data_IF_758094959546
#
_entry.id   IF_758094959546
#
_cell.length_a   1.000
_cell.length_b   1.000
_cell.length_c   1.000
_cell.angle_alpha   90.00
_cell.angle_beta   90.00
_cell.angle_gamma   90.00
#
_symmetry.space_group_name_H-M   'P 1'
#
loop_
_entity.id
_entity.type
_entity.pdbx_description
1 polymer ?
#
# COMPACT_ATOMS: atom_id res chain seq x y z
N UNK A 1 17.63 -1.58 19.27
CA UNK A 1 17.53 -0.39 18.94
C UNK A 1 16.05 -0.39 17.70
N UNK A 2 15.47 0.46 17.45
CA UNK A 2 14.28 0.73 16.85
C UNK A 2 14.94 1.54 15.49
N UNK A 3 15.60 0.96 14.21
CA UNK A 3 15.90 1.42 13.48
C UNK A 3 14.87 2.56 12.57
N UNK A 4 15.08 3.46 12.87
CA UNK A 4 14.37 4.60 12.50
C UNK A 4 14.48 4.45 11.05
N UNK A 5 13.48 3.92 9.90
CA UNK A 5 13.29 3.84 8.76
C UNK A 5 13.31 5.55 8.22
N UNK A 6 13.80 6.08 7.55
CA UNK A 6 14.28 7.07 6.35
C UNK A 6 13.73 6.67 5.14
N UNK A 7 12.11 7.16 5.69
CA UNK A 7 11.57 7.26 4.26
C UNK A 7 11.59 8.17 2.90
N UNK A 8 13.00 9.19 3.27
CA UNK A 8 13.08 10.29 2.30
C UNK A 8 11.48 10.94 2.56
N UNK A 9 10.37 11.39 3.56
CA UNK A 9 9.02 12.00 2.83
C UNK A 9 9.58 13.56 3.80
N UNK A 10 9.21 14.28 2.86
CA UNK A 10 9.20 15.54 3.54
C UNK A 10 8.15 16.25 4.36
N UNK A 11 7.97 17.60 5.10
CA UNK A 11 6.99 17.85 5.95
C UNK A 11 5.53 18.14 4.99
N UNK A 12 6.40 18.85 3.92
CA UNK A 12 5.14 18.89 2.78
C UNK A 12 4.71 18.17 2.15
N UNK A 13 5.09 17.10 1.28
CA UNK A 13 4.80 15.36 1.27
C UNK A 13 3.74 15.13 1.91
N UNK A 14 3.66 14.70 3.62
CA UNK A 14 2.84 14.63 4.45
C UNK A 14 1.72 15.18 4.91
N UNK A 15 2.06 16.70 4.74
CA UNK A 15 0.54 17.44 4.46
C UNK A 15 -0.23 17.09 3.39
N UNK A 16 0.58 17.02 2.12
CA UNK A 16 -0.41 16.96 0.90
C UNK A 16 -1.13 15.04 1.24
N UNK A 17 0.07 14.55 1.58
CA UNK A 17 -0.80 12.82 1.87
C UNK A 17 -2.04 13.08 2.76
N UNK A 18 -1.62 13.71 3.77
CA UNK A 18 -2.81 14.04 4.85
C UNK A 18 -3.93 14.83 4.23
N UNK A 19 -4.20 15.48 3.10
CA UNK A 19 -5.34 16.39 2.51
C UNK A 19 -5.90 15.46 1.43
N UNK A 20 -5.14 14.85 0.92
CA UNK A 20 -5.41 13.37 0.17
C UNK A 20 -5.98 12.45 0.55
N UNK A 21 -6.44 12.09 1.94
CA UNK A 21 -6.58 10.92 3.06
C UNK A 21 -5.88 10.09 2.94
N UNK A 22 -4.34 10.15 2.51
CA UNK A 22 -3.64 9.00 1.93
C UNK A 22 -2.51 9.38 3.28
N UNK A 23 -2.07 7.87 3.88
CA UNK A 23 -1.33 7.56 4.63
C UNK A 23 -0.14 7.83 4.10
N UNK A 24 1.16 8.68 3.87
CA UNK A 24 2.15 9.08 2.33
C UNK A 24 3.36 8.09 3.48
N UNK A 25 3.91 8.11 4.71
CA UNK A 25 4.40 7.00 5.45
C UNK A 25 4.18 5.55 4.83
N UNK A 26 2.84 4.86 5.25
CA UNK A 26 3.29 3.95 4.75
C UNK A 26 3.07 3.13 3.40
N UNK A 27 1.98 4.26 2.34
CA UNK A 27 3.03 4.53 1.10
C UNK A 27 4.01 4.00 0.12
N UNK A 28 4.96 5.17 1.26
CA UNK A 28 6.35 5.13 1.24
C UNK A 28 7.11 3.87 1.36
N UNK A 29 6.77 3.12 2.82
CA UNK A 29 6.95 1.90 3.49
C UNK A 29 6.64 0.31 2.65
N UNK A 30 5.43 0.28 1.64
CA UNK A 30 4.63 -0.02 1.04
C UNK A 30 6.00 -0.17 -0.64
N UNK A 31 6.05 0.87 -0.81
CA UNK A 31 6.92 1.25 -2.34
C UNK A 31 8.10 0.70 -1.83
N UNK A 32 9.28 0.81 -1.13
CA UNK A 32 10.37 0.18 -0.63
C UNK A 32 10.65 -1.14 0.05
N UNK A 33 9.08 -1.90 -0.15
CA UNK A 33 9.07 -3.47 0.18
C UNK A 33 8.86 -3.76 -1.44
N UNK A 34 8.97 -2.98 -2.54
CA UNK A 34 8.71 -3.15 -3.96
C UNK A 34 7.21 -3.56 -4.30
N UNK A 35 6.06 -3.21 -3.24
CA UNK A 35 4.80 -2.89 -4.38
C UNK A 35 4.59 -1.40 -5.23
N UNK A 36 4.35 -1.54 -5.85
CA UNK A 36 3.71 -0.78 -6.86
C UNK A 36 2.86 0.45 -6.50
N UNK A 37 2.89 1.20 -6.76
CA UNK A 37 2.16 2.22 -5.79
C UNK A 37 0.45 2.17 -5.96
N UNK A 38 0.08 1.58 -7.03
CA UNK A 38 -0.99 1.34 -7.31
C UNK A 38 -1.82 -0.04 -6.28
N UNK A 39 -1.07 -0.88 -6.46
CA UNK A 39 -1.69 -1.99 -5.42
C UNK A 39 -1.19 -0.95 -3.97
N UNK A 40 -0.24 -0.90 -4.07
CA UNK A 40 0.31 0.36 -2.01
C UNK A 40 -1.06 0.76 -1.91
N UNK A 41 -1.66 1.77 -2.85
CA UNK A 41 -3.06 2.27 -2.75
C UNK A 41 -3.81 1.55 -2.44
N UNK A 42 -4.42 0.54 -3.25
CA UNK A 42 -5.26 -0.11 -2.95
C UNK A 42 -5.33 -1.30 -1.25
N UNK A 43 -4.20 -1.47 -1.22
CA UNK A 43 -3.95 -1.76 0.23
C UNK A 43 -3.99 -1.19 1.43
N UNK A 44 -4.22 0.19 0.91
CA UNK A 44 -4.06 0.99 2.11
C UNK A 44 -5.65 1.42 2.08
N UNK A 45 -6.38 1.11 0.73
CA UNK A 45 -8.11 1.48 0.75
C UNK A 45 -8.31 0.11 1.46
N UNK A 46 -7.82 -0.79 1.45
CA UNK A 46 -8.42 -1.96 2.47
C UNK A 46 -8.31 -1.95 3.70
N UNK A 47 -7.34 -1.33 3.69
CA UNK A 47 -6.60 -1.33 5.59
C UNK A 47 -7.70 -0.46 5.91
N UNK A 48 -8.01 0.84 5.20
CA UNK A 48 -9.14 1.27 5.92
C UNK A 48 -10.25 0.73 6.17
N UNK A 49 -10.94 -0.37 5.30
CA UNK A 49 -12.01 -1.06 5.22
C UNK A 49 -12.03 -1.42 6.31
N UNK A 50 -11.18 -2.52 6.31
CA UNK A 50 -10.54 -3.74 7.60
C UNK A 50 -10.57 -2.86 9.22
N UNK A 51 -10.11 -1.72 8.99
CA UNK A 51 -10.48 -0.85 10.51
C UNK A 51 -11.61 -0.70 10.52
N UNK A 52 -12.59 -0.64 9.78
CA UNK A 52 -13.67 0.26 9.53
C UNK A 52 -14.74 -1.43 9.81
N UNK A 53 -14.59 -2.20 9.24
CA UNK A 53 -14.95 -4.14 9.78
C UNK A 53 -15.95 -3.79 8.65
N UNK A 54 -15.67 -3.54 7.54
CA UNK A 54 -16.54 -3.22 6.40
C UNK A 54 -15.83 -4.08 4.97
N UNK A 55 -14.74 -3.96 5.41
CA UNK A 55 -13.77 -5.21 4.26
C UNK A 55 -14.39 -6.17 4.30
N UNK A 56 -14.86 -6.73 2.54
CA UNK A 56 -15.46 -7.90 2.19
C UNK A 56 -14.29 -8.78 2.56
N UNK A 57 -14.82 -10.76 2.24
CA UNK A 57 -13.32 -11.26 2.28
C UNK A 57 -12.55 -11.36 0.78
N UNK A 58 -13.21 -10.71 0.03
CA UNK A 58 -12.57 -11.06 -1.08
C UNK A 58 -11.43 -9.39 -1.48
N UNK A 59 -11.68 -8.57 -0.61
CA UNK A 59 -11.07 -7.54 -0.09
C UNK A 59 -9.87 -7.93 0.54
N UNK A 60 -9.91 -8.83 1.44
CA UNK A 60 -9.26 -8.80 2.41
C UNK A 60 -7.98 -10.24 1.82
N UNK A 61 -8.09 -11.06 0.97
CA UNK A 61 -7.59 -11.71 -0.24
C UNK A 61 -7.13 -10.83 -0.58
N UNK A 62 -7.87 -10.54 -1.43
CA UNK A 62 -6.96 -9.38 -2.07
C UNK A 62 -5.79 -8.38 -1.59
N UNK A 63 -6.27 -8.40 -0.46
CA UNK A 63 -5.11 -7.04 -0.28
C UNK A 63 -4.04 -8.53 0.48
N UNK A 64 -4.23 -9.52 0.89
CA UNK A 64 -2.89 -10.58 1.35
C UNK A 64 -2.21 -11.10 0.07
N UNK A 65 -3.04 -11.03 -1.40
CA UNK A 65 -2.20 -11.16 -2.55
C UNK A 65 -1.34 -10.15 -2.52
N UNK A 66 -1.50 -8.95 -2.84
CA UNK A 66 -0.70 -7.75 -2.71
C UNK A 66 0.55 -7.91 -1.83
N UNK A 67 0.82 -8.18 -0.45
CA UNK A 67 1.16 -8.15 0.26
C UNK A 67 2.23 -9.44 0.17
N UNK A 68 1.73 -10.58 -0.39
CA UNK A 68 2.60 -11.98 -0.57
C UNK A 68 3.45 -11.59 -2.22
N UNK A 69 4.81 -11.50 -1.89
CA UNK A 69 5.82 -11.05 -2.89
C UNK A 69 5.60 -12.09 -4.64
N UNK A 70 5.49 -13.64 -4.05
CA UNK A 70 5.17 -14.04 -5.12
C UNK A 70 4.00 -13.94 -6.10
N UNK A 71 2.81 -14.00 -5.05
CA UNK A 71 1.30 -13.92 -5.18
C UNK A 71 1.27 -12.14 -6.25
N UNK A 72 1.81 -11.01 -5.89
CA UNK A 72 2.32 -9.90 -6.72
C UNK A 72 2.65 -9.74 -7.58
N UNK A 73 3.81 -10.76 -7.32
CA UNK A 73 4.34 -10.89 -9.09
C UNK A 73 3.42 -11.18 -10.12
N UNK A 74 3.27 -12.66 -9.83
CA UNK A 74 1.86 -12.84 -10.75
C UNK A 74 0.46 -12.17 -11.03
N UNK A 75 0.24 -11.38 -10.08
CA UNK A 75 -0.73 -10.49 -10.57
C UNK A 75 0.13 -8.87 -11.85
N UNK A 76 1.09 -8.90 -11.61
CA UNK A 76 1.92 -7.72 -12.23
C UNK A 76 2.23 -8.05 -13.44
N UNK A 77 2.69 -9.61 -13.41
CA UNK A 77 3.03 -10.79 -14.40
C UNK A 77 1.44 -10.62 -15.61
N UNK A 78 0.15 -10.67 -14.96
CA UNK A 78 -0.88 -11.66 -15.44
C UNK A 78 -1.40 -9.70 -16.21
N UNK A 79 -0.71 -8.82 -15.63
CA UNK A 79 -1.69 -7.76 -16.48
C UNK A 79 -0.70 -7.58 -17.63
N UNK A 80 -0.85 -7.65 -18.73
CA UNK A 80 0.15 -7.20 -20.08
C UNK A 80 -0.10 -5.30 -20.13
N UNK A 81 1.40 -4.83 -20.09
CA UNK A 81 1.07 -3.43 -20.59
C UNK A 81 0.13 -2.57 -21.44
N UNK A 82 -0.71 -2.13 -20.54
CA UNK A 82 -1.81 -0.93 -20.99
C UNK A 82 -1.19 0.62 -22.14
#
# INVERSE_FOLDING_TARGET
MSNIENLEVTVEDYLAGLAAGIDILELKRLENQGIPTHLALEVLEITEKVVNKTATDAEIVRGLIILTPSLREELINSQPNS
#
